data_IF_709210814440
#
_entry.id   IF_709210814440
#
_cell.length_a   1.000
_cell.length_b   1.000
_cell.length_c   1.000
_cell.angle_alpha   90.00
_cell.angle_beta   90.00
_cell.angle_gamma   90.00
#
_symmetry.space_group_name_H-M   'P 1'
#
loop_
_entity.id
_entity.type
_entity.pdbx_description
1 polymer ?
#
# COMPACT_ATOMS: atom_id res chain seq x y z
N UNK A 1 -6.97 -0.74 8.76
CA UNK A 1 -7.51 -1.40 7.38
C UNK A 1 -5.99 -1.37 6.11
N UNK A 2 -6.16 -0.37 6.25
CA UNK A 2 -5.32 0.53 5.03
C UNK A 2 -3.57 -0.41 4.79
N UNK A 3 -2.91 -0.46 5.77
CA UNK A 3 -1.32 -0.63 6.25
C UNK A 3 -1.24 -2.24 5.94
N UNK A 4 -1.97 -3.07 5.96
CA UNK A 4 -2.02 -5.00 5.59
C UNK A 4 -1.94 -4.90 4.46
N UNK A 5 -3.57 -4.64 3.83
CA UNK A 5 -3.60 -4.66 2.67
C UNK A 5 -2.48 -3.66 1.67
N UNK A 6 -2.00 -2.85 1.69
CA UNK A 6 -0.79 -2.29 0.99
C UNK A 6 0.74 -3.28 1.41
N UNK A 7 0.60 -3.68 2.42
CA UNK A 7 1.92 -4.37 2.82
C UNK A 7 1.52 -5.91 2.05
N UNK A 8 0.94 -6.47 1.79
CA UNK A 8 0.10 -7.58 0.86
C UNK A 8 0.69 -7.12 -0.32
N UNK A 9 -0.18 -5.77 -0.88
CA UNK A 9 0.17 -5.85 -2.46
C UNK A 9 1.88 -5.22 -2.46
N UNK A 10 1.90 -4.99 -1.82
CA UNK A 10 3.78 -4.68 -1.55
C UNK A 10 4.45 -5.68 -1.91
N UNK A 11 4.25 -6.56 -0.90
CA UNK A 11 5.16 -7.96 -0.63
C UNK A 11 5.16 -8.55 -1.79
N UNK A 12 3.40 -8.67 -2.71
CA UNK A 12 3.38 -9.61 -3.52
C UNK A 12 4.10 -8.98 -5.11
N UNK A 13 3.89 -7.61 -5.48
CA UNK A 13 4.80 -7.08 -5.96
C UNK A 13 6.47 -7.70 -6.02
N UNK A 14 6.88 -7.28 -4.74
CA UNK A 14 8.12 -7.39 -4.82
C UNK A 14 8.88 -9.34 -4.61
N UNK A 15 7.66 -10.21 -4.98
CA UNK A 15 8.02 -11.66 -5.11
C UNK A 15 8.66 -11.50 -6.81
N UNK A 16 9.56 -11.19 -6.65
CA UNK A 16 9.99 -11.07 -7.98
C UNK A 16 10.00 -12.85 -9.16
N UNK A 17 10.54 -12.51 -10.47
CA UNK A 17 9.83 -13.71 -11.30
C UNK A 17 11.04 -14.76 -10.45
N UNK A 18 11.94 -14.31 -9.75
CA UNK A 18 12.97 -15.38 -8.97
C UNK A 18 11.91 -16.09 -8.31
N UNK A 19 10.76 -15.68 -7.74
CA UNK A 19 10.07 -16.83 -7.32
C UNK A 19 8.82 -17.20 -7.53
N UNK A 20 8.38 -16.33 -8.58
CA UNK A 20 7.01 -16.12 -9.62
C UNK A 20 7.37 -15.58 -10.97
N UNK A 21 7.79 -16.51 -11.84
CA UNK A 21 8.82 -15.86 -12.85
C UNK A 21 7.35 -15.13 -14.09
N UNK A 22 6.29 -15.37 -13.81
CA UNK A 22 4.51 -15.29 -14.49
C UNK A 22 4.31 -14.00 -13.87
N UNK A 23 5.15 -13.07 -12.37
CA UNK A 23 3.97 -12.12 -12.05
C UNK A 23 3.60 -11.04 -12.59
N UNK A 24 4.05 -10.88 -13.68
CA UNK A 24 4.21 -9.35 -14.18
C UNK A 24 2.91 -10.02 -15.22
N UNK A 25 2.65 -11.10 -15.68
CA UNK A 25 1.80 -11.04 -16.59
C UNK A 25 0.20 -11.59 -15.88
N UNK A 26 0.15 -11.79 -14.91
CA UNK A 26 -0.67 -11.75 -13.60
C UNK A 26 -1.20 -11.10 -13.35
N UNK A 27 0.04 -10.17 -12.94
CA UNK A 27 -0.48 -8.37 -12.68
C UNK A 27 -1.43 -7.59 -14.17
N UNK A 28 -0.25 -8.04 -15.51
CA UNK A 28 -0.76 -7.20 -16.61
C UNK A 28 -2.66 -7.88 -16.65
N UNK A 29 -2.99 -9.17 -16.78
CA UNK A 29 -4.40 -9.29 -16.24
C UNK A 29 -5.25 -9.33 -15.32
N UNK A 30 -4.79 -8.85 -13.84
CA UNK A 30 -5.30 -8.36 -13.06
C UNK A 30 -5.72 -7.08 -13.12
N UNK A 31 -4.88 -6.08 -13.91
CA UNK A 31 -5.17 -4.96 -13.87
C UNK A 31 -6.36 -4.68 -15.15
N UNK A 32 -6.00 -5.51 -16.18
CA UNK A 32 -6.88 -5.57 -17.34
C UNK A 32 -8.87 -5.65 -16.86
N UNK A 33 -8.37 -6.84 -16.12
CA UNK A 33 -9.68 -7.68 -15.36
C UNK A 33 -10.69 -6.28 -14.51
N UNK A 34 -9.84 -5.65 -14.13
CA UNK A 34 -10.16 -4.84 -13.00
C UNK A 34 -11.14 -3.63 -13.86
N UNK A 35 -10.18 -3.14 -14.83
CA UNK A 35 -10.33 -2.32 -16.13
C UNK A 35 -11.31 -2.46 -16.74
N UNK A 36 -11.71 -3.67 -17.11
CA UNK A 36 -12.93 -3.95 -17.77
C UNK A 36 -13.80 -4.86 -17.40
N UNK A 37 -13.68 -4.48 -16.13
CA UNK A 37 -14.86 -5.18 -15.36
C UNK A 37 -15.69 -4.12 -14.33
N UNK A 38 -15.50 -2.93 -14.34
CA UNK A 38 -16.79 -2.02 -14.51
C UNK A 38 -17.41 -1.37 -15.88
N UNK A 39 -18.72 -1.39 -15.71
CA UNK A 39 -19.73 -1.14 -16.63
C UNK A 39 -19.56 0.77 -16.02
N UNK A 40 -19.85 1.39 -16.69
CA UNK A 40 -20.07 3.17 -16.33
C UNK A 40 -21.38 2.98 -15.09
N UNK A 41 -22.21 2.23 -15.01
CA UNK A 41 -23.48 1.99 -14.58
C UNK A 41 -23.15 1.25 -13.12
N UNK A 42 -21.68 0.69 -13.05
CA UNK A 42 -21.21 -0.13 -11.96
C UNK A 42 -20.16 0.75 -11.02
N UNK A 43 -19.81 1.77 -11.92
CA UNK A 43 -19.26 2.34 -11.02
C UNK A 43 -19.98 3.90 -10.26
N UNK A 44 -21.17 4.07 -10.80
CA UNK A 44 -21.60 5.16 -10.59
C UNK A 44 -22.76 4.44 -9.39
N UNK A 45 -22.74 2.99 -9.32
CA UNK A 45 -23.47 2.41 -8.41
C UNK A 45 -22.48 2.17 -6.99
N UNK A 46 -21.37 1.90 -7.38
CA UNK A 46 -20.06 1.99 -6.38
C UNK A 46 -19.93 3.41 -5.58
N UNK A 47 -19.50 4.54 -6.51
CA UNK A 47 -19.87 5.94 -5.62
C UNK A 47 -20.85 6.38 -5.09
N UNK A 48 -21.74 5.95 -5.19
CA UNK A 48 -23.28 6.05 -4.56
C UNK A 48 -23.32 5.03 -3.34
N UNK A 49 -22.56 3.78 -3.06
CA UNK A 49 -23.14 3.05 -1.94
C UNK A 49 -21.60 3.39 -0.99
N UNK A 50 -20.29 4.46 -1.34
CA UNK A 50 -19.08 4.36 -0.72
C UNK A 50 -18.09 3.41 -1.19
N UNK A 51 -18.26 2.36 -1.65
CA UNK A 51 -17.36 1.58 -2.40
C UNK A 51 -16.11 2.06 -2.62
N UNK A 52 -16.33 3.33 -3.19
CA UNK A 52 -14.92 4.51 -3.47
C UNK A 52 -14.39 5.23 -2.99
N UNK A 53 -14.69 5.39 -1.16
CA UNK A 53 -13.78 5.19 -0.25
C UNK A 53 -13.28 4.13 0.27
N UNK A 54 -13.42 2.86 0.06
CA UNK A 54 -12.60 1.78 0.64
C UNK A 54 -11.75 2.07 -0.43
N UNK A 55 -12.00 2.13 -1.84
CA UNK A 55 -10.59 2.04 -2.83
C UNK A 55 -9.82 2.58 -2.98
N UNK A 56 -9.69 4.18 -2.66
CA UNK A 56 -8.62 4.90 -2.39
C UNK A 56 -8.04 4.58 -1.50
N UNK A 57 -8.49 4.12 0.07
CA UNK A 57 -7.70 3.42 0.98
C UNK A 57 -6.74 2.24 0.67
N UNK A 58 -7.22 1.25 -0.40
CA UNK A 58 -6.53 0.63 -0.67
C UNK A 58 -4.75 0.85 -1.21
N UNK A 59 -5.10 2.68 -2.83
CA UNK A 59 -4.39 2.99 -3.18
C UNK A 59 -3.24 3.94 -2.13
N UNK A 60 -3.79 4.42 -1.34
CA UNK A 60 -2.89 5.15 -0.51
C UNK A 60 -2.18 4.42 0.80
N UNK A 61 -2.25 3.23 0.80
CA UNK A 61 -1.81 2.10 1.89
C UNK A 61 -0.18 1.73 0.97
N UNK A 62 -0.53 1.25 -0.16
CA UNK A 62 0.20 0.63 -1.42
C UNK A 62 1.53 1.69 -1.31
N UNK A 63 1.08 2.99 -1.86
CA UNK A 63 1.77 4.38 -2.13
C UNK A 63 2.83 4.90 -0.74
N UNK A 64 2.21 4.52 0.49
CA UNK A 64 3.06 4.28 1.77
C UNK A 64 3.99 3.76 1.50
N UNK A 65 3.29 2.17 1.44
CA UNK A 65 4.57 1.09 1.77
C UNK A 65 5.64 1.25 0.44
N UNK A 66 5.75 1.57 -0.47
CA UNK A 66 6.55 1.93 -1.46
C UNK A 66 7.74 3.32 -0.65
N UNK A 67 6.51 4.00 -1.37
CA UNK A 67 7.79 5.27 -0.36
C UNK A 67 8.38 5.30 0.61
N UNK A 68 8.21 4.29 1.92
CA UNK A 68 8.80 3.81 3.28
C UNK A 68 10.13 2.86 2.98
N UNK A 69 9.57 2.35 1.40
CA UNK A 69 10.45 1.20 1.91
C UNK A 69 11.63 1.79 0.95
N UNK A 70 11.47 2.46 0.14
CA UNK A 70 12.09 3.35 -1.22
C UNK A 70 13.34 3.86 -0.41
N UNK A 71 12.61 4.46 1.26
CA UNK A 71 13.65 6.05 1.69
C UNK A 71 13.92 5.01 2.87
N UNK A 72 13.47 4.03 3.49
CA UNK A 72 14.14 3.56 4.55
C UNK A 72 14.44 2.24 4.67
N UNK A 73 14.30 1.18 3.60
CA UNK A 73 14.75 -0.06 2.82
C UNK A 73 13.40 -0.72 3.83
N UNK A 74 13.67 -2.22 3.37
CA UNK A 74 12.53 -3.12 4.04
C UNK A 74 12.69 -3.55 5.57
N UNK A 75 14.39 -3.16 6.17
CA UNK A 75 14.66 -3.45 7.37
C UNK A 75 13.70 -1.90 8.11
N UNK A 76 13.85 -0.85 7.63
CA UNK A 76 13.55 -0.13 7.93
C UNK A 76 11.53 0.21 8.13
N UNK A 77 11.10 -0.41 7.23
CA UNK A 77 9.59 -0.40 7.25
C UNK A 77 9.12 -1.76 8.14
N UNK A 78 10.01 -2.69 8.61
CA UNK A 78 9.81 -3.40 9.25
C UNK A 78 9.91 -3.19 11.12
N UNK A 79 10.06 -2.12 10.76
CA UNK A 79 10.08 -1.57 12.29
C UNK A 79 8.55 -1.13 13.12
N UNK A 80 7.77 -1.21 11.75
CA UNK A 80 6.05 -1.31 11.59
C UNK A 80 5.36 -1.98 12.50
N UNK A 81 6.06 -3.17 13.10
CA UNK A 81 5.73 -4.31 13.30
C UNK A 81 6.04 -4.28 15.46
N UNK A 82 7.17 -3.43 15.00
CA UNK A 82 8.00 -4.22 16.52
C UNK A 82 6.92 -3.35 17.84
N UNK A 83 5.69 -2.94 17.84
CA UNK A 83 5.28 -1.67 18.64
C UNK A 83 3.17 -1.44 17.87
N UNK A 84 2.64 -1.49 18.75
CA UNK A 84 1.35 -0.71 18.13
C UNK A 84 1.75 1.07 18.21
N UNK A 85 2.46 1.50 18.66
CA UNK A 85 3.06 2.93 18.55
C UNK A 85 4.01 3.56 17.15
N UNK A 86 4.40 2.16 16.70
CA UNK A 86 5.05 2.02 14.89
C UNK A 86 4.48 1.89 14.14
N UNK A 87 2.84 1.86 14.22
CA UNK A 87 1.70 2.07 13.35
C UNK A 87 2.01 3.36 12.96
N UNK A 88 1.32 3.33 11.45
CA UNK A 88 1.10 4.66 10.71
C UNK A 88 -0.62 4.79 11.00
N UNK A 89 -0.50 6.36 11.27
CA UNK A 89 -1.55 7.33 11.29
C UNK A 89 -2.16 7.10 9.84
N UNK A 90 -3.58 7.57 9.89
CA UNK A 90 -3.83 7.86 8.13
C UNK A 90 -3.46 9.19 8.16
N UNK A 91 -2.90 10.19 8.97
CA UNK A 91 -2.37 10.96 8.09
C UNK A 91 -1.01 11.28 7.60
N UNK A 92 -0.28 10.62 8.17
CA UNK A 92 0.69 9.88 7.86
C UNK A 92 1.06 8.23 6.73
N UNK A 93 0.00 7.72 6.97
CA UNK A 93 -0.34 7.26 5.21
C UNK A 93 -0.95 7.69 3.96
N UNK A 94 -1.26 9.41 4.22
CA UNK A 94 -1.10 9.94 3.21
C UNK A 94 0.45 11.33 3.12
N UNK A 95 1.04 10.89 4.30
CA UNK A 95 2.53 11.42 3.92
C UNK A 95 3.59 11.16 5.12
N UNK A 96 4.09 9.94 4.50
CA UNK A 96 4.75 8.53 4.90
C UNK A 96 6.45 9.22 5.26
N UNK A 97 6.72 10.08 4.62
CA UNK A 97 7.85 10.86 5.47
C UNK A 97 7.54 11.36 6.96
N UNK A 98 6.46 11.53 7.53
CA UNK A 98 6.29 11.96 8.62
C UNK A 98 6.44 10.91 9.35
N UNK A 99 6.18 9.67 8.64
CA UNK A 99 6.31 8.74 9.71
C UNK A 99 7.90 7.92 10.09
N UNK A 100 8.20 8.29 8.32
CA UNK A 100 9.82 8.00 8.68
C UNK A 100 10.35 8.43 9.89
N UNK A 101 10.26 9.88 9.55
CA UNK A 101 10.93 11.13 10.46
C UNK A 101 10.69 10.26 12.43
N UNK A 102 9.03 10.04 12.36
CA UNK A 102 8.73 9.58 13.61
C UNK A 102 9.19 8.39 14.42
N UNK A 103 8.95 7.39 13.70
CA UNK A 103 10.06 5.92 13.63
C UNK A 103 11.63 5.56 13.49
N UNK A 104 12.21 6.52 13.02
CA UNK A 104 13.54 6.35 12.50
C UNK A 104 14.40 7.04 13.07
N UNK A 105 13.61 8.80 13.08
CA UNK A 105 14.43 9.87 14.31
C UNK A 105 15.17 9.38 15.07
N UNK A 106 16.22 8.62 16.07
CA UNK A 106 17.05 8.98 17.02
C UNK A 106 16.61 10.19 17.94
N UNK A 107 16.35 10.36 19.13
CA UNK A 107 16.49 11.08 20.24
C UNK A 107 17.95 12.15 19.86
N UNK A 108 18.17 13.43 19.59
CA UNK A 108 19.41 14.05 19.33
C UNK A 108 19.85 13.63 21.36
N UNK A 109 20.81 13.51 21.06
CA UNK A 109 21.78 13.48 22.50
C UNK A 109 22.16 14.90 22.75
#
# INVERSE_FOLDING_TARGET
MSLLEGHADFVMDGVGPAVVPSVDEIREKFQQRRAKGASRLDMALRKLLGLDAKLRQYRDGERFVRAVVDEAGMDGFNRVWTSPNTLPTKAEIAKPADWITRVHRKPEA
#
